data_IF_035467777288
#
_entry.id   IF_035467777288
#
_cell.length_a   1.000
_cell.length_b   1.000
_cell.length_c   1.000
_cell.angle_alpha   90.00
_cell.angle_beta   90.00
_cell.angle_gamma   90.00
#
_symmetry.space_group_name_H-M   'P 1'
#
loop_
_entity.id
_entity.type
_entity.pdbx_description
1 polymer ?
#
# COMPACT_ATOMS: atom_id res chain seq x y z
N UNK A 1 -13.62 33.73 -6.21
CA UNK A 1 -13.48 31.69 -6.35
C UNK A 1 -12.38 31.08 -6.90
N UNK A 2 -11.26 30.52 -6.17
CA UNK A 2 -10.61 29.80 -6.68
C UNK A 2 -10.59 28.57 -6.92
N UNK A 3 -11.79 28.10 -8.34
CA UNK A 3 -11.80 26.44 -8.90
C UNK A 3 -10.76 25.85 -9.26
N UNK A 4 -10.88 24.61 -9.00
CA UNK A 4 -10.04 23.57 -10.04
C UNK A 4 -10.77 23.48 -11.14
N UNK A 5 -10.07 23.77 -12.59
CA UNK A 5 -10.92 23.30 -13.92
C UNK A 5 -10.44 21.48 -13.54
N UNK A 6 -10.12 20.88 -13.08
CA UNK A 6 -10.09 19.11 -12.92
C UNK A 6 -10.90 19.11 -12.50
N UNK A 7 -11.38 18.90 -11.24
CA UNK A 7 -11.89 18.41 -10.58
C UNK A 7 -13.53 19.55 -9.81
N UNK A 8 -13.28 20.42 -10.31
CA UNK A 8 -14.54 21.49 -9.42
C UNK A 8 -14.20 22.11 -8.12
N UNK A 9 -13.14 21.63 -7.38
CA UNK A 9 -13.18 21.99 -6.08
C UNK A 9 -12.53 23.82 -6.01
N UNK A 10 -13.20 24.16 -5.10
CA UNK A 10 -13.17 25.72 -4.76
C UNK A 10 -12.15 25.87 -3.57
N UNK A 11 -11.82 26.48 -3.56
CA UNK A 11 -10.61 26.82 -2.74
C UNK A 11 -10.85 28.64 -2.13
N UNK A 12 -10.41 28.80 -0.59
CA UNK A 12 -10.16 30.08 -0.08
C UNK A 12 -9.03 31.14 -1.04
N UNK A 13 -8.13 30.49 -1.40
CA UNK A 13 -6.72 31.61 -1.82
C UNK A 13 -6.07 30.54 -3.16
N UNK A 14 -5.94 31.56 -4.11
CA UNK A 14 -4.94 30.60 -5.05
C UNK A 14 -3.91 29.99 -4.79
N UNK A 15 -3.18 29.77 -3.45
CA UNK A 15 -2.13 29.59 -2.97
C UNK A 15 -2.69 27.78 -2.87
N UNK A 16 -3.68 27.69 -2.29
CA UNK A 16 -3.94 26.29 -2.01
C UNK A 16 -4.89 25.79 -3.65
N UNK A 17 -5.11 26.45 -4.52
CA UNK A 17 -5.49 25.91 -5.61
C UNK A 17 -4.32 25.67 -6.53
N UNK A 18 -3.29 26.45 -6.49
CA UNK A 18 -1.75 25.85 -7.29
C UNK A 18 -1.26 24.87 -6.67
N UNK A 19 -1.32 24.57 -5.14
CA UNK A 19 -0.83 22.84 -4.78
C UNK A 19 -1.91 21.66 -4.60
N UNK A 20 -3.03 22.40 -4.73
CA UNK A 20 -3.74 20.99 -5.14
C UNK A 20 -3.81 20.87 -6.61
N UNK A 21 -3.64 21.82 -7.93
CA UNK A 21 -3.32 21.25 -9.12
C UNK A 21 -2.33 20.78 -9.60
N UNK A 22 -1.32 20.14 -8.12
CA UNK A 22 -0.01 19.28 -8.76
C UNK A 22 -0.45 18.12 -8.13
N UNK A 23 -1.65 17.66 -7.08
CA UNK A 23 -1.99 16.51 -7.25
C UNK A 23 -2.82 15.77 -8.11
N UNK A 24 -3.30 16.69 -9.35
CA UNK A 24 -3.79 16.21 -10.63
C UNK A 24 -2.56 15.86 -11.07
N UNK A 25 -1.82 16.39 -11.31
CA UNK A 25 -0.44 16.41 -12.20
C UNK A 25 0.69 15.09 -11.68
N UNK A 26 -0.49 13.61 -11.94
CA UNK A 26 0.35 12.83 -12.11
C UNK A 26 1.42 12.51 -12.86
N UNK A 27 2.74 13.77 -12.42
CA UNK A 27 4.47 13.49 -12.75
C UNK A 27 4.39 12.52 -12.39
N UNK A 28 4.71 11.25 -12.94
CA UNK A 28 5.46 9.91 -12.84
C UNK A 28 6.50 9.85 -13.54
N UNK A 29 7.68 10.96 -13.18
CA UNK A 29 8.60 11.01 -14.12
C UNK A 29 9.74 9.86 -14.34
N UNK A 30 9.40 8.56 -13.45
CA UNK A 30 10.21 7.73 -13.52
C UNK A 30 9.26 6.55 -14.37
N UNK A 31 10.03 6.45 -15.80
CA UNK A 31 9.23 5.22 -16.41
C UNK A 31 9.69 4.22 -16.34
N UNK A 32 9.04 3.26 -16.51
CA UNK A 32 9.50 1.52 -16.91
C UNK A 32 9.55 1.23 -18.71
N UNK A 33 11.13 1.13 -18.85
CA UNK A 33 10.86 1.33 -20.36
C UNK A 33 10.61 -0.16 -21.18
N UNK A 34 10.29 -1.19 -19.92
CA UNK A 34 9.75 -2.31 -20.46
C UNK A 34 8.07 -2.65 -20.62
N UNK A 35 7.59 -2.05 -19.79
CA UNK A 35 5.94 -2.20 -20.17
C UNK A 35 5.31 -0.43 -20.05
N UNK A 36 5.70 0.22 -20.09
CA UNK A 36 5.48 1.82 -19.86
C UNK A 36 4.81 2.53 -18.59
N UNK A 37 5.30 1.42 -17.71
CA UNK A 37 4.83 1.92 -16.21
C UNK A 37 5.24 3.15 -15.63
N UNK A 38 4.82 3.94 -15.03
CA UNK A 38 5.24 5.31 -14.73
C UNK A 38 5.05 5.41 -13.27
N UNK A 39 6.14 5.80 -12.29
CA UNK A 39 6.13 5.97 -10.74
C UNK A 39 6.67 7.67 -10.49
N UNK A 40 6.02 7.87 -9.55
CA UNK A 40 6.30 9.33 -8.85
C UNK A 40 7.64 9.17 -8.16
N UNK A 41 8.12 8.15 -7.59
CA UNK A 41 9.96 8.02 -6.73
C UNK A 41 10.71 7.00 -7.88
N UNK A 42 12.02 7.17 -7.95
CA UNK A 42 12.96 6.30 -8.76
C UNK A 42 12.57 5.12 -8.20
N UNK A 43 12.83 5.57 -6.45
CA UNK A 43 13.13 3.62 -5.79
C UNK A 43 12.07 2.62 -5.76
N UNK A 44 10.06 3.48 -6.61
CA UNK A 44 9.76 3.04 -6.95
C UNK A 44 9.56 2.05 -7.96
N UNK A 45 10.41 2.74 -9.20
CA UNK A 45 10.67 2.22 -10.21
C UNK A 45 11.63 0.83 -9.81
N UNK A 46 12.39 1.14 -9.59
CA UNK A 46 14.05 0.10 -8.79
C UNK A 46 13.04 -1.00 -8.73
N UNK A 47 11.99 -0.77 -7.43
CA UNK A 47 10.97 -1.61 -7.23
C UNK A 47 10.20 -2.65 -8.00
N UNK A 48 9.50 -1.84 -9.04
CA UNK A 48 8.67 -2.51 -9.95
C UNK A 48 9.71 -3.29 -10.75
N UNK A 49 10.49 -3.18 -11.45
CA UNK A 49 11.63 -3.66 -12.55
C UNK A 49 12.12 -5.03 -11.44
N UNK A 50 11.50 -5.07 -10.19
CA UNK A 50 12.11 -6.62 -9.47
C UNK A 50 10.40 -7.71 -10.16
N UNK A 51 9.44 -6.77 -10.52
CA UNK A 51 8.42 -8.08 -11.42
C UNK A 51 8.85 -8.63 -12.84
N UNK A 52 9.73 -7.64 -13.44
CA UNK A 52 10.21 -8.28 -14.40
C UNK A 52 11.77 -9.33 -14.46
N UNK A 53 12.39 -9.10 -13.30
CA UNK A 53 13.55 -10.19 -12.92
C UNK A 53 13.24 -11.18 -12.58
N UNK A 54 12.06 -11.07 -11.83
CA UNK A 54 11.83 -11.77 -10.80
C UNK A 54 12.32 -11.88 -8.78
N UNK A 55 13.11 -11.06 -9.12
CA UNK A 55 14.39 -10.80 -8.17
C UNK A 55 13.24 -10.89 -6.81
N UNK A 56 13.86 -11.75 -6.08
CA UNK A 56 13.53 -11.45 -3.93
C UNK A 56 14.20 -11.44 -3.28
N UNK A 57 14.83 -10.78 -3.05
CA UNK A 57 15.65 -10.48 -2.21
C UNK A 57 15.67 -10.41 -1.30
N UNK A 58 13.91 -10.21 -0.41
CA UNK A 58 13.65 -10.08 1.06
C UNK A 58 13.18 -11.52 1.54
N UNK A 59 14.07 -12.47 1.92
CA UNK A 59 13.58 -13.92 2.24
C UNK A 59 13.10 -13.87 3.66
N UNK A 60 12.04 -14.64 4.17
CA UNK A 60 11.31 -14.72 5.85
C UNK A 60 12.72 -15.69 6.19
N UNK A 61 13.06 -15.28 8.16
CA UNK A 61 13.73 -16.33 8.39
C UNK A 61 13.53 -17.45 8.91
N UNK A 62 11.53 -17.33 9.04
CA UNK A 62 10.99 -18.71 9.70
C UNK A 62 10.19 -19.74 8.51
N UNK A 63 10.71 -19.35 7.06
CA UNK A 63 10.64 -20.37 6.44
C UNK A 63 11.04 -20.25 4.71
N UNK A 64 10.82 -20.67 3.93
CA UNK A 64 11.72 -20.30 2.65
C UNK A 64 10.84 -19.42 1.81
N UNK A 65 9.82 -18.85 2.01
CA UNK A 65 9.60 -17.24 1.13
C UNK A 65 10.22 -16.30 1.34
N UNK A 66 10.05 -15.98 -0.06
CA UNK A 66 11.14 -14.59 -0.52
C UNK A 66 9.83 -13.75 -1.18
N UNK A 67 10.53 -12.80 -0.95
CA UNK A 67 9.53 -11.50 -1.46
C UNK A 67 10.29 -10.04 -2.36
N UNK A 68 9.71 -9.61 -3.25
CA UNK A 68 10.31 -8.19 -3.75
C UNK A 68 10.38 -7.29 -3.22
N UNK A 69 9.50 -6.82 -2.33
CA UNK A 69 9.10 -5.75 -1.37
C UNK A 69 9.34 -6.45 0.00
N UNK A 70 10.31 -5.33 0.84
CA UNK A 70 10.27 -5.22 2.49
C UNK A 70 9.49 -5.12 2.92
N UNK A 71 8.25 -4.40 3.00
CA UNK A 71 6.92 -4.07 3.37
C UNK A 71 5.97 -5.85 3.08
N UNK A 72 5.95 -6.65 1.85
CA UNK A 72 5.75 -8.10 1.96
C UNK A 72 5.83 -8.52 2.69
N UNK A 73 7.52 -8.90 3.27
CA UNK A 73 7.76 -9.76 3.84
C UNK A 73 7.38 -9.44 5.45
N UNK A 74 7.31 -7.86 5.80
CA UNK A 74 7.11 -7.44 7.16
C UNK A 74 5.47 -7.71 7.28
N UNK A 75 4.51 -7.80 6.59
CA UNK A 75 3.24 -8.38 6.69
C UNK A 75 3.32 -9.73 6.64
N UNK A 76 4.01 -10.61 5.79
CA UNK A 76 3.85 -12.15 5.54
C UNK A 76 5.06 -12.63 7.24
N UNK A 77 5.51 -11.81 7.85
CA UNK A 77 6.10 -12.17 9.14
C UNK A 77 5.23 -12.11 10.50
N UNK A 78 4.29 -11.69 9.65
CA UNK A 78 2.79 -11.60 11.16
C UNK A 78 1.95 -13.08 10.86
N UNK A 79 1.83 -13.74 9.57
CA UNK A 79 1.12 -14.78 9.24
C UNK A 79 2.18 -15.92 10.49
N UNK A 80 3.35 -15.83 10.83
CA UNK A 80 3.83 -16.76 12.30
C UNK A 80 3.67 -15.89 13.38
N UNK A 81 2.69 -15.32 13.88
CA UNK A 81 2.38 -14.65 14.75
C UNK A 81 0.70 -14.86 14.49
N UNK A 82 -0.11 -15.41 15.32
CA UNK A 82 -1.45 -14.63 15.49
C UNK A 82 -1.69 -13.85 17.02
N UNK A 83 -1.23 -12.69 16.64
CA UNK A 83 -1.36 -11.71 18.08
C UNK A 83 -2.84 -11.16 18.53
N UNK A 84 -4.32 -11.71 17.13
CA UNK A 84 -5.39 -11.33 17.29
C UNK A 84 -5.98 -12.35 17.85
N UNK A 85 -6.30 -12.19 19.36
CA UNK A 85 -7.33 -13.41 19.59
C UNK A 85 -8.62 -12.83 20.08
N UNK A 86 -9.69 -13.86 19.96
CA UNK A 86 -11.09 -13.29 20.13
C UNK A 86 -11.25 -13.32 21.91
N UNK A 87 -11.63 -12.07 22.05
CA UNK A 87 -12.06 -12.17 23.75
C UNK A 87 -13.52 -13.46 24.14
N UNK A 88 -14.32 -13.86 23.20
CA UNK A 88 -15.64 -14.38 23.29
C UNK A 88 -15.35 -15.83 22.84
N UNK A 89 -14.09 -16.33 22.07
CA UNK A 89 -13.84 -17.68 21.44
C UNK A 89 -12.26 -18.34 21.76
N UNK A 90 -11.27 -19.20 21.40
CA UNK A 90 -10.50 -19.32 21.07
C UNK A 90 -9.80 -19.26 19.84
N UNK A 91 -10.69 -18.47 18.98
CA UNK A 91 -10.25 -17.98 17.61
C UNK A 91 -9.28 -17.12 17.93
N UNK A 92 -8.37 -17.04 16.82
CA UNK A 92 -6.59 -16.50 16.72
C UNK A 92 -6.82 -15.97 15.16
N UNK A 93 -6.27 -14.73 14.70
CA UNK A 93 -6.21 -14.19 14.00
C UNK A 93 -5.06 -13.83 13.54
N UNK A 94 -4.39 -13.56 12.77
CA UNK A 94 -3.29 -12.92 11.97
C UNK A 94 -3.25 -11.18 11.82
N UNK A 95 -4.36 -10.70 10.95
CA UNK A 95 -4.89 -8.92 11.08
C UNK A 95 -6.13 -8.70 12.31
N UNK A 96 -6.23 -8.02 12.74
CA UNK A 96 -6.85 -6.78 13.40
C UNK A 96 -8.32 -6.54 12.38
N UNK A 97 -8.10 -6.30 11.63
CA UNK A 97 -9.87 -6.39 10.68
C UNK A 97 -10.35 -7.67 10.59
N UNK A 98 -9.64 -8.93 10.35
CA UNK A 98 -10.16 -10.19 10.35
C UNK A 98 -10.53 -10.35 12.01
N UNK A 99 -10.16 -10.07 12.94
CA UNK A 99 -10.80 -10.51 14.16
C UNK A 99 -12.13 -9.42 14.50
N UNK A 100 -12.24 -8.00 13.92
CA UNK A 100 -12.87 -6.86 13.98
C UNK A 100 -14.16 -7.23 13.25
N UNK A 101 -14.49 -8.00 11.68
CA UNK A 101 -14.86 -9.05 11.28
C UNK A 101 -15.97 -10.05 11.64
N UNK A 102 -14.86 -10.68 12.72
CA UNK A 102 -15.38 -11.97 13.60
C UNK A 102 -15.97 -11.85 14.64
N UNK A 103 -15.77 -10.21 15.34
CA UNK A 103 -16.35 -10.22 16.34
C UNK A 103 -18.45 -10.00 16.30
N UNK A 104 -18.06 -9.46 14.87
CA UNK A 104 -19.73 -8.89 15.23
C UNK A 104 -20.66 -9.97 14.63
N UNK A 105 -20.11 -11.15 14.44
CA UNK A 105 -20.87 -12.54 14.30
C UNK A 105 -21.38 -13.05 15.53
N UNK A 106 -20.66 -12.23 16.76
CA UNK A 106 -20.99 -12.89 17.97
C UNK A 106 -22.16 -11.83 18.40
N UNK A 107 -22.21 -10.32 18.29
CA UNK A 107 -23.12 -9.62 18.27
C UNK A 107 -24.69 -9.45 17.43
N UNK A 108 -24.67 -10.92 17.02
CA UNK A 108 -25.95 -11.78 16.63
C UNK A 108 -26.77 -12.71 17.07
#
# INVERSE_FOLDING_TARGET
PHECDICGAAFAQARYLVDHKKTHSNNRPHKCEQCGAAFKRSGALTEHKRIHTGEKPFKCDQCDAAFAQAGHLARHKRTHSKPFVCSMCPATFVEASALVRHKRAHQE
#
